data_IF_844446938008
#
_entry.id   IF_844446938008
#
_cell.length_a   1.000
_cell.length_b   1.000
_cell.length_c   1.000
_cell.angle_alpha   90.00
_cell.angle_beta   90.00
_cell.angle_gamma   90.00
#
_symmetry.space_group_name_H-M   'P 1'
#
loop_
_entity.id
_entity.type
_entity.pdbx_description
1 polymer ?
#
# COMPACT_ATOMS: atom_id res chain seq x y z
N UNK A 1 19.72 -38.58 19.84
CA UNK A 1 20.19 -38.03 18.79
C UNK A 1 21.61 -37.27 19.01
N UNK A 2 22.82 -37.06 18.18
CA UNK A 2 23.48 -36.20 18.44
C UNK A 2 23.64 -34.67 17.52
N UNK A 3 23.10 -33.68 18.32
CA UNK A 3 23.29 -32.28 17.53
C UNK A 3 24.45 -31.93 17.79
N UNK A 4 25.16 -31.41 16.88
CA UNK A 4 26.97 -30.87 16.63
C UNK A 4 25.93 -29.37 17.14
N UNK A 5 26.72 -29.23 18.41
CA UNK A 5 26.35 -27.56 18.59
C UNK A 5 27.68 -27.03 17.84
N UNK A 6 28.20 -26.58 16.61
CA UNK A 6 28.78 -25.64 16.33
C UNK A 6 29.04 -24.50 16.94
N UNK A 7 29.61 -23.87 17.97
CA UNK A 7 30.14 -22.91 18.20
C UNK A 7 31.03 -22.20 17.33
N UNK A 8 30.61 -21.05 16.26
CA UNK A 8 31.34 -20.48 15.70
C UNK A 8 31.73 -19.22 16.63
N UNK A 9 32.79 -18.89 16.78
CA UNK A 9 33.50 -17.28 17.85
C UNK A 9 31.95 -16.44 17.54
N UNK A 10 32.11 -16.07 19.10
CA UNK A 10 31.06 -14.84 19.51
C UNK A 10 31.96 -14.06 18.98
N UNK A 11 31.52 -13.14 17.91
CA UNK A 11 32.00 -11.66 17.78
C UNK A 11 30.92 -10.81 18.21
N UNK A 12 31.50 -10.75 19.70
CA UNK A 12 30.31 -9.18 20.00
C UNK A 12 30.79 -8.27 20.02
N UNK A 13 30.16 -7.63 18.39
CA UNK A 13 30.37 -6.15 18.00
C UNK A 13 30.60 -5.18 19.33
N UNK A 14 31.38 -4.57 19.26
CA UNK A 14 31.50 -3.80 20.95
C UNK A 14 30.65 -2.51 20.79
N UNK A 15 29.55 -2.16 20.01
CA UNK A 15 28.78 -1.37 20.27
C UNK A 15 27.32 -1.72 19.62
N UNK A 16 26.78 -2.78 20.28
CA UNK A 16 25.55 -3.57 19.04
C UNK A 16 24.93 -4.42 20.20
N UNK A 17 23.61 -4.57 20.98
CA UNK A 17 23.17 -5.43 21.47
C UNK A 17 23.16 -6.22 22.23
N UNK A 18 21.80 -6.78 23.35
CA UNK A 18 22.11 -7.03 24.42
C UNK A 18 23.01 -8.33 24.89
N UNK A 19 23.85 -8.50 25.96
CA UNK A 19 24.72 -9.60 26.66
C UNK A 19 24.23 -10.72 26.79
N UNK A 20 24.50 -11.42 26.02
CA UNK A 20 24.00 -13.25 26.37
C UNK A 20 25.31 -13.33 27.43
N UNK A 21 24.61 -14.02 28.79
CA UNK A 21 24.53 -13.80 30.27
C UNK A 21 25.14 -15.60 30.16
N UNK A 22 23.97 -16.63 29.72
CA UNK A 22 24.72 -18.20 29.03
C UNK A 22 23.58 -18.82 28.18
N UNK A 23 24.00 -19.93 27.85
CA UNK A 23 22.71 -20.82 27.17
C UNK A 23 23.78 -22.27 27.36
N UNK A 24 22.16 -23.05 27.29
CA UNK A 24 22.56 -24.74 28.40
C UNK A 24 21.03 -24.77 27.63
N UNK A 25 21.31 -26.65 28.03
CA UNK A 25 20.27 -27.41 27.73
C UNK A 25 19.81 -27.77 28.92
N UNK A 26 18.40 -27.75 28.73
CA UNK A 26 17.60 -27.85 30.08
C UNK A 26 17.35 -30.08 30.66
N UNK A 27 17.33 -30.02 32.03
CA UNK A 27 17.17 -31.94 31.79
C UNK A 27 16.34 -32.35 30.90
N UNK A 28 15.42 -31.55 30.55
CA UNK A 28 14.95 -31.91 29.27
C UNK A 28 14.90 -32.07 28.00
N UNK A 29 16.27 -31.26 28.04
CA UNK A 29 16.69 -30.85 27.00
C UNK A 29 16.37 -30.27 25.97
N UNK A 30 16.01 -29.23 26.41
CA UNK A 30 15.32 -27.78 26.17
C UNK A 30 16.31 -26.76 26.20
N UNK A 31 16.40 -25.51 25.33
CA UNK A 31 17.21 -24.80 24.78
C UNK A 31 16.92 -23.98 26.29
N UNK A 32 17.92 -23.59 26.86
CA UNK A 32 17.39 -22.18 27.97
C UNK A 32 18.66 -20.78 27.86
N UNK A 33 18.10 -19.87 27.69
CA UNK A 33 18.95 -18.79 27.09
C UNK A 33 18.92 -17.80 28.00
N UNK A 34 19.90 -17.36 28.93
CA UNK A 34 19.78 -16.30 30.09
C UNK A 34 21.14 -14.95 29.34
N UNK A 35 20.04 -13.88 28.98
CA UNK A 35 20.65 -12.28 28.44
C UNK A 35 19.91 -11.11 29.61
N UNK A 36 21.19 -10.05 29.18
CA UNK A 36 20.76 -9.10 29.86
C UNK A 36 20.19 -8.03 28.92
N UNK A 37 19.03 -7.57 28.99
CA UNK A 37 18.59 -6.76 28.26
C UNK A 37 18.78 -5.08 28.42
N UNK A 38 19.23 -4.06 27.63
CA UNK A 38 19.81 -2.72 27.93
C UNK A 38 18.24 -1.91 28.79
N UNK A 39 18.87 -1.37 29.01
CA UNK A 39 17.77 -0.49 29.74
C UNK A 39 16.77 0.65 29.09
N UNK A 40 15.55 0.76 28.88
CA UNK A 40 14.74 1.34 27.90
C UNK A 40 14.71 0.82 26.37
N UNK A 41 15.31 -0.66 26.15
CA UNK A 41 15.08 -1.37 24.91
C UNK A 41 13.63 -2.38 25.21
N UNK A 42 13.18 -2.85 24.38
CA UNK A 42 12.37 -4.05 24.52
C UNK A 42 12.71 -5.26 23.44
N UNK A 43 12.73 -6.09 24.02
CA UNK A 43 13.64 -7.69 22.98
C UNK A 43 12.15 -8.64 22.97
N UNK A 44 12.85 -9.44 21.94
CA UNK A 44 11.78 -10.26 21.89
C UNK A 44 12.42 -11.93 21.53
N UNK A 45 12.11 -12.95 21.79
CA UNK A 45 13.26 -14.26 21.16
C UNK A 45 12.72 -14.25 19.52
N UNK A 46 13.31 -14.75 18.71
CA UNK A 46 12.51 -15.07 17.52
C UNK A 46 13.24 -16.54 16.90
N UNK A 47 12.19 -17.33 16.58
CA UNK A 47 12.86 -18.77 16.31
C UNK A 47 12.97 -18.90 14.36
N UNK A 48 13.45 -19.80 13.77
CA UNK A 48 13.42 -19.64 12.32
C UNK A 48 14.35 -21.22 12.56
N UNK A 49 13.30 -22.01 11.60
CA UNK A 49 14.11 -23.37 10.80
C UNK A 49 14.71 -23.30 9.84
N UNK A 50 14.93 -21.90 8.52
CA UNK A 50 16.15 -22.07 7.65
C UNK A 50 17.09 -20.68 7.89
N UNK A 51 16.77 -20.08 8.54
CA UNK A 51 17.75 -18.32 9.30
C UNK A 51 17.12 -17.27 7.65
N UNK A 52 16.14 -17.76 6.70
CA UNK A 52 15.46 -16.79 6.00
C UNK A 52 14.23 -16.24 6.57
N UNK A 53 13.80 -17.05 7.40
CA UNK A 53 12.17 -16.87 7.71
C UNK A 53 12.00 -16.64 9.81
N UNK A 54 12.06 -15.73 10.48
CA UNK A 54 12.08 -15.19 11.93
C UNK A 54 10.73 -15.15 12.02
N UNK A 55 10.27 -15.70 13.14
CA UNK A 55 8.76 -15.44 13.52
C UNK A 55 8.88 -15.30 15.35
N UNK A 56 8.16 -14.23 16.17
CA UNK A 56 8.43 -14.11 17.36
C UNK A 56 7.89 -15.15 18.24
N UNK A 57 8.65 -15.65 19.43
CA UNK A 57 8.53 -17.14 20.30
C UNK A 57 8.29 -17.34 21.83
N UNK A 58 8.33 -15.38 21.80
CA UNK A 58 8.59 -14.66 22.94
C UNK A 58 7.27 -13.71 23.34
N UNK A 59 6.78 -13.56 24.68
CA UNK A 59 6.40 -12.05 25.08
C UNK A 59 7.24 -10.73 24.94
N UNK A 60 7.04 -10.03 24.96
CA UNK A 60 8.08 -8.68 24.91
C UNK A 60 8.55 -8.57 25.99
N UNK A 61 10.25 -8.66 26.41
CA UNK A 61 11.20 -8.67 27.30
C UNK A 61 11.61 -7.28 27.66
N UNK A 62 11.18 -6.60 28.45
CA UNK A 62 11.15 -5.38 28.68
C UNK A 62 12.51 -5.43 29.60
N UNK A 63 13.27 -4.69 29.33
CA UNK A 63 14.78 -4.38 30.68
C UNK A 63 14.77 -4.78 31.84
N UNK A 64 15.02 -5.70 32.27
CA UNK A 64 14.94 -5.06 33.65
C UNK A 64 17.14 -5.36 34.43
N UNK A 65 16.97 -4.74 34.98
CA UNK A 65 18.44 -5.00 36.19
C UNK A 65 18.32 -6.02 36.18
N UNK A 66 17.96 -6.84 36.16
CA UNK A 66 18.12 -8.78 36.51
C UNK A 66 18.25 -9.47 35.05
N UNK A 67 18.62 -10.73 34.99
CA UNK A 67 18.95 -11.36 33.61
C UNK A 67 17.47 -12.40 33.94
N UNK A 68 17.43 -12.03 32.64
CA UNK A 68 16.33 -12.82 31.77
C UNK A 68 15.99 -14.02 31.96
N UNK A 69 16.00 -15.34 31.76
CA UNK A 69 15.93 -16.68 31.52
C UNK A 69 14.27 -17.14 30.99
N UNK A 70 14.91 -17.73 29.93
CA UNK A 70 13.61 -18.06 28.91
C UNK A 70 14.15 -19.38 28.34
N UNK A 71 13.19 -20.19 28.54
CA UNK A 71 13.16 -21.22 27.90
C UNK A 71 12.60 -21.78 26.60
N UNK A 72 13.25 -22.32 25.90
CA UNK A 72 12.24 -22.83 24.69
C UNK A 72 10.89 -23.68 25.01
N UNK A 73 9.81 -23.93 23.78
CA UNK A 73 8.92 -24.72 23.89
C UNK A 73 8.93 -26.25 24.02
N UNK A 74 8.16 -26.90 24.04
CA UNK A 74 8.71 -28.33 24.03
C UNK A 74 8.21 -28.70 22.59
N UNK A 75 8.87 -28.52 21.63
CA UNK A 75 8.38 -28.35 19.98
C UNK A 75 9.28 -29.78 19.78
N UNK A 76 8.64 -30.40 18.91
CA UNK A 76 9.12 -31.46 18.11
C UNK A 76 10.06 -31.39 16.64
N UNK A 77 10.37 -30.05 16.65
CA UNK A 77 10.64 -29.40 15.18
C UNK A 77 12.46 -29.74 15.63
N UNK A 78 12.96 -30.53 14.64
CA UNK A 78 14.57 -30.69 14.96
C UNK A 78 15.66 -30.00 15.03
N UNK A 79 15.31 -28.61 14.34
CA UNK A 79 16.35 -27.80 13.91
C UNK A 79 15.64 -26.45 13.83
N UNK A 80 15.84 -25.43 15.45
CA UNK A 80 15.44 -24.71 15.78
C UNK A 80 16.72 -23.32 15.95
N UNK A 81 16.49 -22.24 15.23
CA UNK A 81 17.71 -21.26 14.99
C UNK A 81 17.11 -20.34 16.47
N UNK A 82 17.67 -19.68 17.60
CA UNK A 82 17.17 -18.22 18.13
C UNK A 82 17.58 -17.70 17.74
N UNK A 83 17.19 -16.56 17.82
CA UNK A 83 17.89 -14.86 18.26
C UNK A 83 17.22 -14.19 18.96
N UNK A 84 17.48 -12.96 19.86
CA UNK A 84 16.80 -11.82 20.46
C UNK A 84 17.06 -10.53 19.53
N UNK A 85 15.77 -10.25 19.29
CA UNK A 85 15.87 -9.27 18.17
C UNK A 85 14.92 -8.30 19.46
N UNK A 86 15.26 -6.94 18.44
CA UNK A 86 15.26 -5.52 19.49
C UNK A 86 13.54 -5.72 18.73
N UNK A 87 12.17 -5.24 19.84
CA UNK A 87 11.09 -4.95 19.53
C UNK A 87 10.86 -3.71 20.04
N UNK A 88 10.16 -3.17 18.98
CA UNK A 88 10.09 -1.45 19.17
C UNK A 88 8.73 -1.04 18.64
N UNK A 89 7.74 -1.97 19.47
CA UNK A 89 5.92 -1.24 19.27
C UNK A 89 5.70 0.00 18.93
N UNK A 90 6.58 0.36 19.50
CA UNK A 90 6.35 2.51 19.29
C UNK A 90 6.99 2.69 17.91
N UNK A 91 7.98 2.50 17.21
CA UNK A 91 8.45 2.19 16.50
C UNK A 91 7.91 1.88 15.40
N UNK A 92 6.93 0.94 15.63
CA UNK A 92 5.83 -0.05 14.21
C UNK A 92 4.87 0.59 14.42
N UNK A 93 4.26 1.67 15.90
CA UNK A 93 2.81 2.47 15.77
C UNK A 93 3.35 3.84 15.28
N UNK A 94 4.44 4.20 15.30
CA UNK A 94 5.03 5.66 14.35
C UNK A 94 5.29 5.28 13.35
N UNK A 95 5.64 4.38 12.34
CA UNK A 95 4.95 3.90 10.85
C UNK A 95 4.32 3.63 10.24
N UNK A 96 3.14 3.03 11.30
CA UNK A 96 2.21 3.22 11.03
C UNK A 96 1.50 4.73 11.38
N UNK A 97 1.10 5.36 11.80
CA UNK A 97 0.59 6.83 11.87
C UNK A 97 1.51 7.29 10.76
N UNK A 98 2.53 7.61 10.54
CA UNK A 98 2.92 7.70 9.70
C UNK A 98 2.52 7.72 8.23
N UNK A 99 2.54 6.36 7.77
CA UNK A 99 1.90 5.41 6.74
C UNK A 99 0.32 6.04 6.51
N UNK A 100 -0.12 5.90 7.80
CA UNK A 100 -1.80 6.78 7.50
C UNK A 100 -1.97 7.75 7.24
N UNK A 101 -0.74 8.47 7.85
CA UNK A 101 -0.79 10.27 7.08
C UNK A 101 -0.80 10.20 5.98
N UNK A 102 -0.02 9.55 5.30
CA UNK A 102 0.78 9.76 3.60
C UNK A 102 -0.35 8.93 3.13
N UNK A 103 -1.16 8.16 3.67
CA UNK A 103 -2.53 8.22 2.65
C UNK A 103 -3.20 9.00 2.69
N UNK A 104 -3.65 9.66 3.53
CA UNK A 104 -4.86 10.58 4.14
C UNK A 104 -4.48 11.88 3.77
N UNK A 105 -3.01 12.26 3.13
CA UNK A 105 -2.80 13.35 2.58
C UNK A 105 -2.63 13.24 1.37
N UNK A 106 -2.66 12.13 0.47
CA UNK A 106 -2.99 12.33 -1.10
C UNK A 106 -4.56 12.17 -1.44
N UNK A 107 -5.43 12.21 -0.12
CA UNK A 107 -7.07 12.40 -0.24
C UNK A 107 -7.85 12.03 -1.38
N UNK A 108 -7.39 11.09 -1.55
CA UNK A 108 -7.89 9.92 -2.88
C UNK A 108 -9.78 9.78 -2.74
N UNK A 109 -10.34 10.44 -4.25
CA UNK A 109 -12.27 10.38 -3.85
C UNK A 109 -12.34 8.92 -4.66
N UNK A 110 -11.66 8.49 -5.14
CA UNK A 110 -11.72 7.25 -5.86
C UNK A 110 -10.28 6.47 -6.30
N UNK A 111 -10.42 4.84 -5.88
CA UNK A 111 -9.30 4.40 -6.44
C UNK A 111 -9.68 2.71 -6.57
N UNK A 112 -9.14 2.15 -7.07
CA UNK A 112 -9.51 0.48 -7.49
C UNK A 112 -8.01 0.25 -6.65
N UNK A 113 -8.12 -0.96 -6.50
CA UNK A 113 -7.18 -1.97 -6.04
C UNK A 113 -7.72 -3.64 -5.93
N UNK A 114 -6.61 -4.41 -5.71
CA UNK A 114 -7.11 -5.72 -5.59
C UNK A 114 -6.77 -6.05 -4.45
N UNK A 115 -7.60 -6.94 -3.79
CA UNK A 115 -7.39 -7.65 -2.57
C UNK A 115 -7.35 -8.67 -2.19
N UNK A 116 -7.15 -9.31 -1.07
CA UNK A 116 -7.74 -11.05 -0.62
C UNK A 116 -7.13 -11.03 0.80
N UNK A 117 -7.67 -11.75 1.11
CA UNK A 117 -7.77 -12.50 3.02
C UNK A 117 -6.87 -13.16 2.21
N UNK A 118 -5.49 -13.19 3.25
CA UNK A 118 -4.50 -14.37 3.58
C UNK A 118 -4.98 -14.80 5.15
N UNK A 119 -5.43 -16.25 4.94
CA UNK A 119 -5.75 -17.27 6.18
C UNK A 119 -6.09 -18.53 5.94
N UNK A 120 -6.28 -19.25 6.63
CA UNK A 120 -6.78 -20.85 6.78
C UNK A 120 -8.05 -20.93 6.40
N UNK A 121 -8.57 -20.21 5.05
CA UNK A 121 -9.91 -20.03 5.30
C UNK A 121 -10.47 -20.54 3.54
N UNK A 122 -11.36 -20.92 2.85
CA UNK A 122 -11.89 -21.85 1.81
C UNK A 122 -11.07 -20.64 0.34
N UNK A 123 -10.97 -21.44 -0.34
CA UNK A 123 -10.40 -20.70 -1.41
C UNK A 123 -11.43 -19.74 -2.13
N UNK A 124 -12.75 -19.83 -2.05
CA UNK A 124 -13.72 -19.14 -2.25
C UNK A 124 -13.88 -17.60 -1.17
N UNK A 125 -12.98 -17.59 -0.19
CA UNK A 125 -12.98 -16.66 1.08
C UNK A 125 -11.55 -15.63 0.32
N UNK A 126 -10.46 -16.60 0.45
CA UNK A 126 -9.41 -15.71 0.04
C UNK A 126 -9.19 -15.63 -1.43
N UNK A 127 -9.71 -16.00 -2.33
CA UNK A 127 -10.16 -15.09 -4.00
C UNK A 127 -9.75 -13.89 -3.98
N UNK A 128 -9.06 -13.55 -5.09
CA UNK A 128 -8.87 -12.04 -5.17
C UNK A 128 -9.78 -11.17 -5.97
N UNK A 129 -10.16 -10.06 -4.99
CA UNK A 129 -11.47 -9.28 -6.03
C UNK A 129 -10.49 -8.04 -6.23
N UNK A 130 -10.89 -7.21 -7.49
CA UNK A 130 -11.19 -6.01 -7.79
C UNK A 130 -11.83 -5.06 -7.05
N UNK A 131 -11.71 -4.14 -6.57
CA UNK A 131 -12.13 -3.22 -5.18
C UNK A 131 -12.43 -2.13 -5.81
N UNK A 132 -14.00 -1.23 -5.95
CA UNK A 132 -13.68 -0.25 -6.39
C UNK A 132 -14.49 0.71 -5.61
N UNK A 133 -14.12 1.79 -4.80
CA UNK A 133 -14.32 2.85 -4.10
C UNK A 133 -14.26 4.22 -4.68
N UNK A 134 -15.59 4.81 -4.46
CA UNK A 134 -15.71 6.12 -4.84
C UNK A 134 -16.60 6.90 -3.68
N UNK A 135 -15.69 8.09 -3.52
CA UNK A 135 -16.42 8.85 -2.17
C UNK A 135 -16.44 8.35 -1.09
N UNK A 136 -15.40 7.40 -0.82
CA UNK A 136 -15.53 6.38 0.47
C UNK A 136 -16.25 4.74 0.85
N UNK A 137 -17.13 4.77 -0.61
CA UNK A 137 -18.19 3.82 -0.72
C UNK A 137 -17.69 2.91 -1.45
N UNK A 138 -17.57 1.38 -1.25
CA UNK A 138 -17.64 0.64 -2.04
C UNK A 138 -19.24 0.82 -3.50
N UNK A 139 -18.24 0.79 -4.70
CA UNK A 139 -18.95 0.96 -6.11
C UNK A 139 -18.84 -0.20 -7.31
N UNK A 140 -18.44 -1.17 -6.54
CA UNK A 140 -17.93 -2.75 -7.25
C UNK A 140 -17.21 -3.16 -6.76
N UNK A 141 -17.68 -4.70 -6.52
CA UNK A 141 -16.29 -5.81 -6.38
C UNK A 141 -16.79 -6.71 -7.41
N UNK A 142 -15.42 -7.75 -8.02
CA UNK A 142 -15.71 -8.43 -8.63
C UNK A 142 -14.33 -9.74 -8.24
N UNK A 143 -14.13 -10.61 -9.13
CA UNK A 143 -13.83 -11.80 -9.30
C UNK A 143 -12.78 -11.73 -9.65
N UNK A 144 -11.56 -11.33 -9.11
CA UNK A 144 -10.29 -11.13 -10.54
C UNK A 144 -10.00 -12.17 -11.61
N UNK A 145 -10.70 -13.46 -11.46
CA UNK A 145 -10.01 -14.44 -12.53
C UNK A 145 -11.09 -14.38 -13.52
N UNK A 146 -12.45 -14.06 -13.40
CA UNK A 146 -13.66 -13.83 -14.39
C UNK A 146 -14.57 -12.23 -14.56
N UNK A 147 -13.95 -11.93 -13.93
CA UNK A 147 -14.88 -10.82 -13.45
C UNK A 147 -16.20 -10.45 -13.12
N UNK A 148 -16.19 -11.88 -12.59
CA UNK A 148 -18.41 -11.94 -11.53
C UNK A 148 -18.01 -10.89 -10.61
N UNK A 149 -19.56 -10.09 -10.42
CA UNK A 149 -19.83 -9.49 -9.87
C UNK A 149 -19.85 -10.46 -8.29
N UNK A 150 -18.85 -9.57 -7.27
CA UNK A 150 -19.83 -10.22 -6.05
C UNK A 150 -20.64 -9.94 -5.39
N UNK A 151 -22.22 -10.44 -4.96
CA UNK A 151 -23.53 -9.71 -4.22
C UNK A 151 -23.46 -9.20 -3.14
N UNK A 152 -23.89 -8.49 -3.37
CA UNK A 152 -23.34 -7.10 -2.48
C UNK A 152 -23.83 -6.96 -1.23
N UNK A 153 -24.68 -8.34 -0.70
CA UNK A 153 -24.88 -8.60 0.73
C UNK A 153 -23.21 -8.70 1.01
N UNK A 154 -22.26 -9.87 0.37
CA UNK A 154 -21.49 -10.24 0.65
C UNK A 154 -19.95 -9.01 0.85
N UNK A 155 -20.61 -7.61 0.38
CA UNK A 155 -19.58 -6.71 -0.19
C UNK A 155 -18.61 -6.08 1.85
N UNK A 156 -19.84 -6.90 2.58
CA UNK A 156 -18.98 -6.35 3.86
C UNK A 156 -17.84 -7.11 4.58
N UNK A 157 -17.54 -8.10 3.71
CA UNK A 157 -16.64 -8.72 3.52
C UNK A 157 -15.17 -8.39 3.20
N UNK A 158 -14.91 -6.93 2.49
CA UNK A 158 -14.18 -6.73 2.25
C UNK A 158 -14.03 -5.12 2.96
N UNK A 159 -12.99 -4.42 2.92
CA UNK A 159 -12.72 -3.14 3.35
C UNK A 159 -12.35 -2.20 2.69
N UNK A 160 -12.59 -0.65 3.11
CA UNK A 160 -11.67 -0.19 1.97
C UNK A 160 -10.47 0.17 2.37
N UNK A 161 -9.45 1.20 2.06
CA UNK A 161 -8.08 0.84 2.31
C UNK A 161 -8.16 1.59 3.84
N UNK A 162 -9.28 2.49 4.22
CA UNK A 162 -9.36 3.26 5.43
C UNK A 162 -9.55 2.51 6.20
N UNK A 163 -10.85 1.82 6.67
CA UNK A 163 -11.05 0.43 7.23
C UNK A 163 -9.99 -0.86 7.50
N UNK A 164 -9.03 -0.87 6.32
CA UNK A 164 -7.88 -1.75 6.93
C UNK A 164 -6.91 -1.19 7.55
N UNK A 165 -6.26 0.16 7.49
CA UNK A 165 -5.95 1.09 8.88
C UNK A 165 -6.56 0.48 9.52
N UNK A 166 -7.92 0.90 10.09
CA UNK A 166 -8.43 0.93 11.42
C UNK A 166 -8.59 -0.79 12.07
N UNK A 167 -8.59 -1.94 10.91
CA UNK A 167 -7.81 -3.51 11.73
C UNK A 167 -6.83 -3.56 12.26
N UNK A 168 -5.70 -2.47 11.93
CA UNK A 168 -4.10 -2.69 11.88
C UNK A 168 -4.28 -1.73 13.36
N UNK A 169 -5.28 -0.64 13.24
CA UNK A 169 -5.03 0.51 14.75
C UNK A 169 -5.39 -0.53 16.10
N UNK A 170 -6.41 -1.48 15.55
CA UNK A 170 -7.78 -2.39 16.50
C UNK A 170 -6.56 -3.09 17.07
N UNK A 171 -5.61 -3.75 16.13
CA UNK A 171 -4.70 -4.59 16.54
C UNK A 171 -3.44 -4.11 17.37
N UNK A 172 -3.23 -2.92 17.39
CA UNK A 172 -1.89 -2.03 18.02
C UNK A 172 -3.12 -1.95 19.17
N UNK A 173 -4.22 -1.32 19.73
CA UNK A 173 -4.83 -1.60 20.81
C UNK A 173 -5.16 -2.50 21.51
N UNK A 174 -5.65 -3.32 21.15
CA UNK A 174 -6.04 -4.81 21.69
C UNK A 174 -4.32 -5.50 22.22
N UNK A 175 -3.34 -5.07 22.46
CA UNK A 175 -2.04 -5.35 22.67
C UNK A 175 -1.79 -6.40 21.57
N UNK A 176 -2.15 -6.84 20.21
CA UNK A 176 -2.12 -8.02 19.76
C UNK A 176 -0.39 -8.74 19.82
N UNK A 177 -0.53 -10.00 19.67
CA UNK A 177 1.00 -11.08 20.10
C UNK A 177 1.87 -10.53 18.76
N UNK A 178 1.57 -10.70 17.58
CA UNK A 178 2.00 -10.25 16.23
C UNK A 178 1.17 -9.54 15.70
N UNK A 179 2.11 -8.42 15.03
CA UNK A 179 1.56 -7.32 13.83
C UNK A 179 2.71 -7.28 13.17
N UNK A 180 2.78 -7.70 11.53
CA UNK A 180 3.76 -7.53 10.66
C UNK A 180 2.98 -6.89 9.77
N UNK A 181 3.84 -5.69 9.22
CA UNK A 181 2.66 -5.01 7.93
C UNK A 181 3.98 -4.45 6.99
N UNK A 182 3.54 -4.23 6.00
CA UNK A 182 4.23 -3.55 5.33
C UNK A 182 3.10 -2.97 4.27
N UNK A 183 4.15 -1.19 3.66
CA UNK A 183 3.25 -0.39 3.22
C UNK A 183 3.60 -0.22 1.83
N UNK A 184 3.20 0.59 0.68
CA UNK A 184 3.36 1.39 -0.13
C UNK A 184 4.27 2.52 -0.18
N UNK A 185 5.74 2.72 -0.27
CA UNK A 185 6.43 3.79 -0.02
C UNK A 185 6.09 5.11 -0.38
N UNK A 186 5.14 5.62 -1.53
CA UNK A 186 4.40 6.28 -2.42
C UNK A 186 3.58 7.37 -1.67
N UNK A 187 2.25 6.28 -1.61
CA UNK A 187 1.03 5.91 -1.27
C UNK A 187 0.54 6.05 0.00
N UNK A 188 1.67 4.91 1.06
CA UNK A 188 1.56 5.05 2.16
C UNK A 188 0.46 3.92 2.36
N UNK A 189 -0.09 3.57 1.62
CA UNK A 189 -1.36 2.15 1.79
C UNK A 189 -0.76 0.74 2.55
N UNK A 190 -1.35 0.15 3.61
CA UNK A 190 -1.26 -1.34 3.76
C UNK A 190 -0.99 -2.29 2.65
N UNK A 191 0.37 -2.48 2.40
CA UNK A 191 -0.10 -3.77 0.89
C UNK A 191 0.13 -5.10 1.99
N UNK A 192 0.72 -5.80 2.90
CA UNK A 192 0.85 -6.49 3.11
C UNK A 192 0.36 -6.48 4.67
N UNK A 193 -0.42 -7.18 5.64
CA UNK A 193 -0.92 -7.28 7.02
C UNK A 193 -1.01 -8.70 7.40
N UNK A 194 -0.24 -9.44 8.70
CA UNK A 194 -0.53 -10.28 9.29
C UNK A 194 -0.68 -10.16 10.94
N UNK A 195 -1.81 -10.53 11.00
CA UNK A 195 -1.89 -9.67 12.92
C UNK A 195 -2.63 -11.76 13.75
N UNK A 196 -1.73 -10.94 14.38
CA UNK A 196 -2.16 -12.72 15.70
C UNK A 196 -2.25 -11.82 16.58
N UNK A 197 -2.97 -12.45 17.40
CA UNK A 197 -3.59 -11.59 18.85
C UNK A 197 -3.41 -12.59 20.03
N UNK A 198 -3.18 -14.55 19.65
CA UNK A 198 -3.30 -15.02 20.52
C UNK A 198 -2.19 -15.94 19.93
N UNK A 199 -1.01 -16.62 19.77
CA UNK A 199 -0.30 -18.08 19.57
C UNK A 199 -0.85 -18.97 19.51
N UNK A 200 -2.03 -19.35 20.46
CA UNK A 200 -2.23 -20.38 21.31
C UNK A 200 -3.52 -20.57 20.24
N UNK A 201 -4.62 -19.77 19.74
CA UNK A 201 -5.62 -19.65 18.80
C UNK A 201 -5.50 -19.72 17.56
N UNK A 202 -5.32 -20.85 16.80
CA UNK A 202 -4.72 -21.45 15.36
C UNK A 202 -6.13 -20.35 14.15
N UNK A 203 -7.53 -19.80 15.29
CA UNK A 203 -8.25 -19.74 14.32
C UNK A 203 -9.18 -18.42 14.35
N UNK A 204 -8.18 -17.26 14.86
CA UNK A 204 -8.30 -15.85 15.14
C UNK A 204 -7.19 -15.25 14.35
N UNK A 205 -6.00 -15.88 14.05
CA UNK A 205 -5.36 -14.97 13.31
C UNK A 205 -5.94 -13.68 11.45
N UNK A 206 -5.43 -13.27 11.40
CA UNK A 206 -6.18 -11.93 10.61
C UNK A 206 -4.58 -12.13 9.31
N UNK A 207 -4.34 -12.19 8.31
CA UNK A 207 -3.89 -11.24 7.29
C UNK A 207 -4.56 -10.86 6.10
N UNK A 208 -4.40 -9.99 5.65
CA UNK A 208 -4.74 -9.59 4.17
C UNK A 208 -3.51 -9.16 2.94
N UNK A 209 -3.76 -8.89 1.67
CA UNK A 209 -3.01 -8.06 0.70
C UNK A 209 -3.80 -7.22 0.08
N UNK A 210 -2.75 -6.26 -0.17
CA UNK A 210 -3.83 -5.19 -1.11
C UNK A 210 -2.52 -4.49 -2.56
N UNK A 211 -2.62 -4.67 -3.38
CA UNK A 211 -2.40 -4.40 -4.30
C UNK A 211 -3.56 -2.81 -4.93
N UNK A 212 -2.78 -2.03 -4.93
CA UNK A 212 -3.63 -0.43 -5.52
C UNK A 212 -3.42 -0.91 -7.27
N UNK A 213 -4.47 -1.06 -7.65
CA UNK A 213 -4.34 -0.54 -9.15
C UNK A 213 -3.58 0.64 -9.67
N UNK A 214 -2.44 0.33 -10.71
CA UNK A 214 -1.37 1.34 -11.29
C UNK A 214 -2.38 2.48 -11.72
N UNK A 215 -2.95 3.70 -11.42
CA UNK A 215 -3.52 4.85 -11.65
C UNK A 215 -2.44 5.00 -13.53
N UNK A 216 -3.50 5.10 -14.68
CA UNK A 216 -2.95 5.39 -15.83
C UNK A 216 -1.78 6.49 -15.41
N UNK A 217 -1.17 6.98 -15.87
CA UNK A 217 -0.06 7.87 -15.46
C UNK A 217 -0.34 9.14 -17.25
N UNK A 218 -0.28 10.20 -16.93
CA UNK A 218 -0.22 11.33 -17.82
C UNK A 218 1.27 10.77 -18.53
N UNK A 219 0.98 10.46 -19.94
CA UNK A 219 2.21 10.66 -20.70
C UNK A 219 2.36 11.77 -21.56
N UNK A 220 3.99 11.93 -21.50
CA UNK A 220 4.82 12.68 -21.35
C UNK A 220 5.41 12.44 -23.04
N UNK A 221 4.63 13.74 -24.01
CA UNK A 221 5.27 13.61 -25.51
C UNK A 221 5.36 14.79 -26.05
N UNK A 222 6.74 15.18 -26.70
CA UNK A 222 6.38 16.69 -27.42
C UNK A 222 6.00 16.28 -28.23
N UNK A 223 5.30 15.66 -29.14
CA UNK A 223 4.35 15.25 -30.57
C UNK A 223 2.96 15.16 -29.65
N UNK A 224 1.90 16.07 -29.71
CA UNK A 224 0.60 15.57 -29.19
C UNK A 224 -0.23 15.00 -30.74
N UNK A 225 -0.48 13.98 -30.35
CA UNK A 225 -1.63 13.39 -31.58
C UNK A 225 -2.50 14.59 -32.21
N UNK A 226 -3.03 14.43 -33.73
CA UNK A 226 -3.69 15.06 -34.09
C UNK A 226 -5.45 14.71 -33.21
N UNK A 227 -6.22 15.79 -33.40
CA UNK A 227 -7.85 15.62 -32.49
C UNK A 227 -8.57 15.01 -33.53
N UNK A 228 -8.12 14.56 -34.29
CA UNK A 228 -9.34 13.77 -35.69
C UNK A 228 -9.30 12.36 -34.94
N UNK A 229 -8.11 11.93 -33.91
CA UNK A 229 -8.41 10.43 -33.90
C UNK A 229 -8.90 10.03 -32.04
N UNK A 230 -9.80 11.25 -32.01
CA UNK A 230 -10.79 10.84 -30.69
C UNK A 230 -11.56 10.90 -30.62
N UNK A 231 -12.29 10.08 -29.70
CA UNK A 231 -14.21 10.01 -30.25
C UNK A 231 -14.83 11.24 -29.25
N UNK A 232 -16.05 11.63 -29.27
CA UNK A 232 -16.45 12.51 -28.61
C UNK A 232 -16.50 12.08 -26.95
N UNK A 233 -16.10 13.05 -26.27
CA UNK A 233 -16.96 13.10 -24.99
C UNK A 233 -16.90 14.73 -24.80
N UNK A 234 -17.73 14.50 -23.22
CA UNK A 234 -17.69 15.68 -22.49
C UNK A 234 -17.08 15.72 -21.36
N UNK A 235 -15.93 16.54 -20.86
CA UNK A 235 -15.67 16.98 -19.19
C UNK A 235 -16.50 17.54 -18.74
N UNK A 236 -16.95 17.50 -17.52
CA UNK A 236 -17.55 17.78 -16.46
C UNK A 236 -17.08 18.39 -15.39
N UNK A 237 -16.24 17.63 -14.76
CA UNK A 237 -15.30 17.97 -13.47
C UNK A 237 -13.82 17.91 -13.87
N UNK A 238 -13.24 17.97 -12.61
CA UNK A 238 -11.47 17.97 -12.72
C UNK A 238 -11.24 18.47 -11.43
N UNK A 239 -10.34 17.38 -10.58
CA UNK A 239 -9.99 18.14 -9.40
C UNK A 239 -8.60 17.58 -9.35
N UNK A 240 -7.31 17.88 -8.25
CA UNK A 240 -6.04 17.40 -8.15
C UNK A 240 -6.28 17.46 -6.48
N UNK A 241 -5.62 15.90 -6.01
CA UNK A 241 -5.32 15.54 -4.95
C UNK A 241 -4.36 14.62 -4.66
N UNK A 242 -2.99 15.55 -4.12
CA UNK A 242 -1.49 15.10 -4.02
C UNK A 242 -0.84 15.06 -5.29
N UNK A 243 -0.51 14.02 -6.06
CA UNK A 243 -0.24 13.92 -7.29
C UNK A 243 -1.71 13.07 -8.42
N UNK A 244 -2.15 12.53 -7.90
CA UNK A 244 -3.64 12.00 -8.75
C UNK A 244 -4.45 13.23 -9.34
N UNK A 245 -4.46 13.51 -10.73
CA UNK A 245 -5.71 13.67 -11.12
C UNK A 245 -7.48 13.12 -11.48
N UNK A 246 -8.00 13.86 -10.98
CA UNK A 246 -9.33 13.30 -11.41
C UNK A 246 -10.05 13.60 -12.36
N UNK A 247 -10.98 13.17 -13.28
CA UNK A 247 -11.71 13.85 -14.04
C UNK A 247 -13.20 13.10 -13.95
N UNK A 248 -14.24 13.89 -14.23
CA UNK A 248 -15.51 13.56 -14.45
C UNK A 248 -15.43 13.24 -15.70
N UNK A 249 -16.13 12.35 -16.97
CA UNK A 249 -16.28 12.44 -18.45
C UNK A 249 -17.72 11.61 -18.35
N UNK A 250 -18.34 12.32 -19.20
CA UNK A 250 -19.24 12.22 -19.80
C UNK A 250 -19.38 11.56 -21.37
N UNK A 251 -19.91 10.14 -22.01
CA UNK A 251 -19.75 9.72 -23.23
C UNK A 251 -20.93 9.39 -23.59
N UNK A 252 -20.56 8.68 -25.02
CA UNK A 252 -21.90 7.83 -25.38
C UNK A 252 -21.57 6.30 -25.70
N UNK A 253 -21.70 5.34 -25.16
CA UNK A 253 -21.33 4.14 -25.63
C UNK A 253 -21.90 3.21 -24.41
N UNK A 254 -20.92 2.57 -23.60
CA UNK A 254 -21.23 1.56 -22.76
C UNK A 254 -21.14 -0.01 -22.99
N UNK A 255 -20.96 -0.56 -23.71
CA UNK A 255 -21.25 -2.08 -24.08
C UNK A 255 -19.25 -2.09 -24.78
N UNK A 256 -18.46 -1.07 -25.04
CA UNK A 256 -17.02 -1.66 -25.06
C UNK A 256 -16.35 -1.32 -23.99
N UNK A 257 -15.39 -1.19 -23.64
CA UNK A 257 -14.04 -0.81 -23.34
C UNK A 257 -13.48 0.50 -23.74
N UNK A 258 -13.87 1.88 -22.80
CA UNK A 258 -13.32 2.50 -23.73
C UNK A 258 -12.35 3.52 -22.70
N UNK A 259 -11.11 4.00 -23.88
CA UNK A 259 -9.83 4.32 -22.99
C UNK A 259 -9.37 5.61 -23.30
N UNK A 260 -8.84 5.97 -22.38
CA UNK A 260 -8.65 7.57 -21.57
C UNK A 260 -7.57 7.72 -21.57
N UNK A 261 -6.82 8.46 -22.30
CA UNK A 261 -5.05 8.99 -21.78
C UNK A 261 -5.27 10.64 -21.85
N UNK A 262 -3.97 10.66 -20.81
CA UNK A 262 -3.79 12.04 -20.38
C UNK A 262 -2.30 12.45 -21.43
N UNK A 263 -2.28 13.05 -22.08
CA UNK A 263 -0.72 13.41 -22.72
C UNK A 263 -0.20 14.91 -22.59
N UNK A 264 0.77 15.26 -22.25
CA UNK A 264 1.50 16.69 -21.86
C UNK A 264 2.85 16.85 -22.42
N UNK A 265 3.34 17.98 -23.23
CA UNK A 265 4.49 18.03 -23.21
C UNK A 265 5.37 18.63 -22.28
N UNK A 266 6.38 17.54 -22.11
CA UNK A 266 7.35 18.26 -21.06
C UNK A 266 8.23 19.39 -20.57
N UNK A 267 8.11 19.69 -22.20
CA UNK A 267 9.02 21.04 -22.25
C UNK A 267 8.26 22.51 -22.39
N UNK A 268 6.65 22.21 -22.53
CA UNK A 268 5.95 23.30 -23.02
C UNK A 268 5.35 23.87 -21.88
N UNK A 269 5.92 24.46 -20.72
CA UNK A 269 5.53 25.07 -19.31
C UNK A 269 5.60 26.19 -20.56
N UNK A 270 3.95 27.30 -20.09
CA UNK A 270 4.23 28.81 -20.16
C UNK A 270 4.66 29.33 -19.10
N UNK A 271 5.08 30.30 -19.85
CA UNK A 271 6.08 31.48 -19.23
C UNK A 271 4.90 32.26 -18.37
N UNK A 272 4.74 31.93 -17.26
CA UNK A 272 3.28 32.81 -16.55
C UNK A 272 3.31 32.63 -14.52
N UNK A 273 2.83 33.36 -13.87
CA UNK A 273 3.09 33.08 -12.62
C UNK A 273 1.68 32.86 -12.31
N UNK A 274 1.00 31.81 -11.28
CA UNK A 274 1.62 30.29 -11.66
C UNK A 274 2.49 29.86 -12.85
N UNK A 275 3.01 29.31 -12.61
CA UNK A 275 3.60 28.04 -13.89
C UNK A 275 2.50 27.39 -14.40
N UNK A 276 2.33 27.41 -16.01
CA UNK A 276 1.09 26.85 -16.18
C UNK A 276 1.34 26.03 -17.41
N UNK A 277 0.69 24.54 -17.49
CA UNK A 277 0.82 23.12 -18.46
C UNK A 277 -0.60 23.25 -18.73
N UNK A 278 -0.20 22.62 -20.47
CA UNK A 278 -1.53 22.25 -20.67
C UNK A 278 -1.20 20.65 -21.05
N UNK A 279 -2.49 20.04 -20.64
CA UNK A 279 -2.27 18.49 -20.43
C UNK A 279 -3.94 18.09 -21.92
N UNK A 280 -4.02 17.49 -22.24
CA UNK A 280 -4.88 16.89 -23.53
C UNK A 280 -5.62 15.27 -22.81
N UNK A 281 -6.99 15.46 -23.63
CA UNK A 281 -7.06 13.87 -23.02
C UNK A 281 -7.89 13.41 -24.43
N UNK A 282 -7.13 12.16 -24.66
CA UNK A 282 -7.89 11.69 -25.49
C UNK A 282 -9.03 10.56 -25.09
N UNK A 283 -10.08 9.95 -26.40
CA UNK A 283 -10.59 9.28 -25.92
C UNK A 283 -11.30 8.23 -27.39
N UNK A 284 -10.91 6.90 -26.67
CA UNK A 284 -11.31 5.69 -27.95
C UNK A 284 -12.22 4.76 -27.22
N UNK A 285 -13.69 4.89 -28.60
CA UNK A 285 -14.56 3.81 -27.83
C UNK A 285 -14.52 2.70 -28.30
N UNK A 286 -13.75 2.46 -29.11
CA UNK A 286 -13.38 0.79 -29.81
C UNK A 286 -14.89 0.40 -30.47
N UNK A 287 -15.51 1.50 -31.01
CA UNK A 287 -16.36 1.22 -32.23
C UNK A 287 -17.97 0.75 -31.88
N UNK A 288 -17.87 1.49 -30.13
CA UNK A 288 -19.13 1.27 -29.46
C UNK A 288 -20.55 1.76 -30.15
N UNK A 289 -21.25 1.48 -30.50
CA UNK A 289 -22.28 1.85 -31.08
C UNK A 289 -23.28 2.10 -30.19
N UNK A 290 -22.94 1.46 -28.84
CA UNK A 290 -24.42 1.79 -27.68
C UNK A 290 -24.59 2.73 -27.55
N UNK A 291 -26.18 3.45 -26.56
CA UNK A 291 -26.45 5.06 -27.40
C UNK A 291 -26.69 5.54 -25.80
N UNK A 292 -25.91 4.39 -24.75
CA UNK A 292 -26.38 5.02 -23.33
C UNK A 292 -25.02 6.62 -23.20
N UNK A 293 -25.71 7.10 -22.17
CA UNK A 293 -24.99 8.05 -21.63
C UNK A 293 -24.25 7.74 -20.48
N UNK A 294 -23.19 7.47 -20.32
CA UNK A 294 -22.31 6.84 -19.26
C UNK A 294 -21.62 8.12 -18.78
N UNK A 295 -22.03 8.45 -17.42
CA UNK A 295 -20.85 9.32 -16.86
C UNK A 295 -19.69 8.71 -16.08
N UNK A 296 -18.85 8.40 -15.80
CA UNK A 296 -17.29 7.90 -15.27
C UNK A 296 -16.52 8.95 -14.38
N UNK A 297 -16.05 8.57 -13.42
CA UNK A 297 -15.02 9.31 -12.62
C UNK A 297 -13.43 7.97 -13.18
N UNK A 298 -12.46 9.10 -13.52
CA UNK A 298 -11.23 8.98 -14.28
C UNK A 298 -10.10 9.41 -13.03
N UNK A 299 -9.48 8.83 -13.19
CA UNK A 299 -7.68 9.09 -12.27
C UNK A 299 -6.66 9.13 -13.18
N UNK A 300 -5.62 9.82 -12.79
CA UNK A 300 -4.68 10.06 -13.76
C UNK A 300 -3.48 10.07 -12.67
N UNK A 301 -1.95 9.24 -12.72
CA UNK A 301 -1.03 9.72 -11.92
C UNK A 301 -0.41 11.55 -12.54
N UNK A 302 0.05 12.33 -12.04
CA UNK A 302 0.67 13.38 -12.26
C UNK A 302 1.89 13.44 -12.22
N UNK A 303 2.50 12.26 -11.03
CA UNK A 303 3.99 11.96 -11.47
C UNK A 303 5.05 12.23 -12.07
N UNK A 304 4.78 11.78 -13.77
CA UNK A 304 5.89 12.14 -14.46
C UNK A 304 6.00 13.70 -14.77
N UNK A 305 5.20 14.16 -15.14
CA UNK A 305 4.51 15.95 -15.41
C UNK A 305 5.11 16.55 -14.28
N UNK A 306 5.22 16.00 -12.93
CA UNK A 306 5.59 16.99 -11.41
C UNK A 306 7.34 16.83 -11.68
N UNK A 307 7.31 15.45 -11.80
CA UNK A 307 9.24 15.18 -12.34
C UNK A 307 9.62 15.90 -12.72
N UNK A 308 9.27 15.88 -14.41
CA UNK A 308 9.72 16.86 -15.62
C UNK A 308 9.41 18.44 -15.32
N UNK A 309 8.38 18.53 -14.76
CA UNK A 309 8.29 20.31 -13.93
C UNK A 309 9.50 20.69 -13.22
N UNK A 310 9.75 19.98 -11.78
CA UNK A 310 10.90 20.12 -10.80
C UNK A 310 12.08 20.38 -11.46
N UNK A 311 12.46 20.01 -12.69
CA UNK A 311 13.59 19.68 -13.40
C UNK A 311 13.56 21.16 -13.92
N UNK A 312 12.86 21.95 -14.22
CA UNK A 312 12.98 22.72 -15.03
C UNK A 312 12.68 24.17 -13.81
N UNK A 313 11.64 23.79 -13.18
CA UNK A 313 11.56 25.32 -12.03
C UNK A 313 11.53 24.29 -10.57
N UNK A 314 13.24 24.50 -10.39
CA UNK A 314 13.15 23.81 -9.06
C UNK A 314 12.85 24.59 -7.36
N UNK A 315 12.38 25.81 -7.62
CA UNK A 315 12.05 26.75 -6.89
C UNK A 315 10.23 27.25 -7.01
N UNK A 316 9.89 26.67 -8.06
CA UNK A 316 8.54 26.45 -7.82
C UNK A 316 7.95 25.32 -7.15
N UNK A 317 6.81 25.66 -6.64
CA UNK A 317 5.79 24.83 -5.27
C UNK A 317 4.32 24.80 -6.28
N UNK A 318 4.25 25.23 -7.40
CA UNK A 318 2.83 25.32 -7.98
C UNK A 318 2.73 25.34 -9.58
N UNK A 319 1.96 24.38 -10.03
CA UNK A 319 1.91 24.49 -11.09
C UNK A 319 0.26 24.49 -11.85
N UNK A 320 -0.17 25.04 -12.42
CA UNK A 320 -1.43 25.32 -13.24
C UNK A 320 -1.81 24.03 -14.43
N UNK A 321 -3.11 23.34 -14.12
CA UNK A 321 -3.30 22.55 -15.46
C UNK A 321 -4.45 22.81 -16.11
N UNK A 322 -3.87 22.99 -17.09
CA UNK A 322 -5.53 23.72 -18.38
C UNK A 322 -5.48 22.60 -19.01
N UNK A 323 -6.99 21.52 -18.71
CA UNK A 323 -7.25 20.56 -19.49
C UNK A 323 -8.21 20.95 -21.09
N UNK A 324 -7.67 20.17 -21.87
CA UNK A 324 -8.29 20.16 -22.83
C UNK A 324 -8.63 19.43 -23.11
N UNK A 325 -10.18 18.76 -24.10
CA UNK A 325 -10.28 17.99 -24.76
C UNK A 325 -10.24 18.10 -25.94
N UNK A 326 -9.53 17.35 -27.10
CA UNK A 326 -9.70 17.47 -28.07
C UNK A 326 -10.87 17.16 -29.05
N UNK A 327 -12.02 17.75 -28.43
CA UNK A 327 -13.25 18.48 -29.47
C UNK A 327 -12.91 18.70 -31.12
N UNK A 328 -12.91 18.67 -31.90
CA UNK A 328 -12.71 18.66 -33.41
C UNK A 328 -13.59 20.15 -34.08
N UNK A 329 -14.64 20.14 -33.40
CA UNK A 329 -15.68 21.46 -33.55
C UNK A 329 -16.05 22.52 -32.54
N UNK A 330 -14.88 23.12 -32.25
CA UNK A 330 -15.10 24.51 -31.68
C UNK A 330 -15.17 24.61 -29.97
N UNK A 331 -14.00 24.89 -29.55
CA UNK A 331 -13.22 25.68 -28.64
C UNK A 331 -14.48 25.65 -27.19
N UNK A 332 -13.13 25.99 -26.31
CA UNK A 332 -13.20 26.26 -25.11
C UNK A 332 -12.14 25.06 -24.27
N UNK A 333 -11.11 25.53 -23.64
CA UNK A 333 -10.78 25.29 -21.95
C UNK A 333 -11.63 24.38 -21.31
N UNK A 334 -11.21 23.12 -21.51
CA UNK A 334 -12.26 22.04 -20.52
C UNK A 334 -12.24 22.56 -19.26
N UNK A 335 -11.31 22.45 -18.64
CA UNK A 335 -10.98 23.13 -17.06
C UNK A 335 -9.33 23.07 -16.71
N UNK A 336 -9.67 24.04 -15.89
CA UNK A 336 -8.47 24.22 -15.04
C UNK A 336 -8.19 24.11 -13.56
N UNK A 337 -7.16 23.45 -12.81
CA UNK A 337 -7.16 22.76 -11.84
C UNK A 337 -6.02 23.62 -11.34
N UNK A 338 -5.61 24.06 -10.20
CA UNK A 338 -3.81 23.76 -9.29
C UNK A 338 -4.08 22.72 -9.14
N UNK A 339 -2.25 22.63 -9.70
CA UNK A 339 -1.56 21.37 -8.82
C UNK A 339 -0.05 22.03 -7.93
N UNK A 340 -0.76 21.62 -6.17
CA UNK A 340 0.50 22.05 -5.68
C UNK A 340 1.82 20.96 -6.06
N UNK A 341 2.79 21.43 -5.95
CA UNK A 341 3.94 20.54 -6.30
C UNK A 341 4.54 20.90 -4.81
N UNK A 342 4.17 20.14 -3.81
CA UNK A 342 5.30 20.12 -2.69
C UNK A 342 6.61 20.08 -2.49
N UNK A 343 7.43 20.77 -1.74
CA UNK A 343 8.75 20.64 -2.18
C UNK A 343 9.83 19.17 -2.32
#
# INVERSE_FOLDING_TARGET
MTGILTLGNFVQGAELKPEWTSFKLSDQGQMELSFSAHSGQTYVIEASDDLAVWQVVSDPIVSSDAATDWIAPEDDAPHQFYRLAQFDRNAMRLQFDQNRQLWNEQALSSYQYVFNWSCFCLPEYTAPVNIKVEGGEWTGISLVHDGVPVIEKDWKRYKTIEELFDIIDEAFLQDAKEITTTYDSDLGYPMSVFIDYDERIADEERGFNVKLEAQPSIQLMAEIPDAAASDAFRLLEANVSGDLLELEVEYGGGCREHLFEIIADPNAFLESDPVQANIYMTHESNNDLCRALVRKKLTFSLQPLKEAFRALYPNANSLTLNIHGFRSDGGGTGLTVPFDVDP
#
